data_IF_436173089010
#
_entry.id   IF_436173089010
#
_cell.length_a   1.000
_cell.length_b   1.000
_cell.length_c   1.000
_cell.angle_alpha   90.00
_cell.angle_beta   90.00
_cell.angle_gamma   90.00
#
_symmetry.space_group_name_H-M   'P 1'
#
loop_
_entity.id
_entity.type
_entity.pdbx_description
1 polymer ?
#
# COMPACT_ATOMS: atom_id res chain seq x y z
N UNK A 1 1.23 -22.78 -0.89
CA UNK A 1 1.63 -21.30 -1.22
C UNK A 1 0.36 -20.34 -1.60
N UNK A 2 0.43 -19.55 -0.58
CA UNK A 2 -0.73 -18.23 -0.86
C UNK A 2 -0.79 -18.12 -2.59
N UNK A 3 -1.72 -17.62 -2.28
CA UNK A 3 -2.57 -17.42 -4.06
C UNK A 3 -2.05 -16.01 -4.30
N UNK A 4 -1.17 -15.53 -5.41
CA UNK A 4 -0.32 -14.12 -6.20
C UNK A 4 -1.19 -14.77 -8.06
N UNK A 5 -2.16 -14.67 -8.84
CA UNK A 5 -2.34 -15.32 -10.03
C UNK A 5 -1.62 -13.94 -10.65
N UNK A 6 -1.71 -12.83 -10.30
CA UNK A 6 -1.28 -11.80 -11.08
C UNK A 6 0.24 -11.46 -11.10
N UNK A 7 0.94 -12.10 -9.98
CA UNK A 7 2.59 -12.25 -9.68
C UNK A 7 3.02 -11.32 -9.12
N UNK A 8 2.15 -10.19 -8.67
CA UNK A 8 2.39 -9.02 -8.01
C UNK A 8 3.82 -8.87 -7.66
N UNK A 9 3.92 -9.70 -5.88
CA UNK A 9 5.63 -10.03 -5.41
C UNK A 9 6.14 -10.18 -6.25
N UNK A 10 6.14 -11.28 -7.08
CA UNK A 10 7.32 -11.59 -8.29
C UNK A 10 7.78 -10.94 -9.27
N UNK A 11 7.04 -9.90 -9.24
CA UNK A 11 6.45 -8.72 -10.66
C UNK A 11 7.69 -7.49 -9.95
N UNK A 12 7.13 -7.11 -8.70
CA UNK A 12 7.87 -6.30 -8.16
C UNK A 12 9.09 -6.21 -7.31
N UNK A 13 9.58 -7.66 -6.55
CA UNK A 13 10.68 -8.24 -6.52
C UNK A 13 11.79 -8.47 -7.33
N UNK A 14 12.89 -7.09 -6.69
CA UNK A 14 13.88 -6.83 -8.25
C UNK A 14 13.52 -6.06 -8.55
N UNK A 15 12.23 -5.27 -8.66
CA UNK A 15 12.12 -4.25 -10.24
C UNK A 15 11.54 -3.05 -9.39
N UNK A 16 10.35 -2.94 -9.79
CA UNK A 16 9.47 -1.85 -9.51
C UNK A 16 8.12 -1.98 -8.87
N UNK A 17 7.72 -1.52 -7.59
CA UNK A 17 6.84 -1.27 -7.01
C UNK A 17 5.52 -0.24 -7.45
N UNK A 18 4.49 -0.35 -7.81
CA UNK A 18 3.88 0.99 -8.84
C UNK A 18 2.69 0.97 -7.42
N UNK A 19 3.10 2.53 -6.98
CA UNK A 19 2.73 2.33 -5.94
C UNK A 19 1.48 3.85 -5.78
N UNK A 20 -0.03 3.89 -6.28
CA UNK A 20 -0.68 4.63 -5.60
C UNK A 20 -1.02 5.31 -4.44
N UNK A 21 -0.47 6.86 -4.16
CA UNK A 21 -0.53 7.97 -3.02
C UNK A 21 -1.58 8.62 -3.69
N UNK A 22 -2.79 8.55 -2.08
CA UNK A 22 -4.03 9.42 -1.84
C UNK A 22 -3.66 9.94 -0.65
N UNK A 23 -3.61 11.74 -0.78
CA UNK A 23 -2.86 12.80 0.45
C UNK A 23 -3.98 12.73 1.32
N UNK A 24 -3.04 12.62 2.28
CA UNK A 24 -3.77 12.21 3.77
C UNK A 24 -3.07 13.44 4.63
N UNK A 25 -3.30 14.29 5.32
CA UNK A 25 -2.66 15.57 6.20
C UNK A 25 -2.15 14.40 7.31
N UNK A 26 -0.56 14.36 7.47
CA UNK A 26 0.11 13.77 8.89
C UNK A 26 0.17 12.34 7.96
N UNK A 27 0.24 11.69 7.40
CA UNK A 27 0.10 10.19 6.70
C UNK A 27 0.90 10.18 5.71
N UNK A 28 0.00 11.11 4.20
CA UNK A 28 1.00 10.88 3.07
C UNK A 28 0.46 12.82 2.90
N UNK A 29 1.70 13.32 2.49
CA UNK A 29 1.72 14.61 1.40
C UNK A 29 2.68 14.85 0.28
N UNK A 30 2.08 15.39 -1.02
CA UNK A 30 2.09 15.98 -2.21
C UNK A 30 2.74 17.20 -2.32
N UNK A 31 3.19 17.67 -1.11
CA UNK A 31 4.39 18.73 -1.99
C UNK A 31 5.09 19.12 -2.55
N UNK A 32 5.58 17.66 -2.65
CA UNK A 32 7.85 17.92 -3.59
C UNK A 32 7.03 16.67 -5.19
N UNK A 33 8.23 16.50 -5.44
CA UNK A 33 8.42 15.47 -6.70
C UNK A 33 7.88 13.84 -5.97
N UNK A 34 7.92 13.60 -5.15
CA UNK A 34 7.75 12.28 -4.53
C UNK A 34 6.67 12.58 -3.57
N UNK A 35 5.81 11.38 -2.81
CA UNK A 35 5.01 11.86 -1.62
C UNK A 35 5.76 11.50 -0.74
N UNK A 36 5.11 12.08 0.62
CA UNK A 36 5.77 12.08 2.27
C UNK A 36 5.31 11.96 2.71
N UNK A 37 5.65 11.51 4.10
CA UNK A 37 4.81 11.44 5.21
C UNK A 37 5.13 9.86 6.02
N UNK A 38 4.27 9.54 6.80
CA UNK A 38 4.43 8.19 7.30
C UNK A 38 4.35 6.92 6.69
N UNK A 39 3.18 6.92 5.35
CA UNK A 39 3.09 5.98 4.77
C UNK A 39 4.26 6.27 3.34
N UNK A 40 4.45 6.93 3.40
CA UNK A 40 5.50 6.84 2.19
C UNK A 40 6.74 6.43 2.86
N UNK A 41 7.78 6.69 3.94
CA UNK A 41 8.69 5.92 4.74
C UNK A 41 8.12 4.19 4.40
N UNK A 42 6.86 4.16 5.15
CA UNK A 42 6.53 2.19 4.94
C UNK A 42 6.47 1.71 3.52
N UNK A 43 6.15 2.19 2.66
CA UNK A 43 6.43 2.03 1.24
C UNK A 43 7.87 2.01 0.99
N UNK A 44 8.43 3.08 1.01
CA UNK A 44 10.05 3.21 0.97
C UNK A 44 10.87 1.81 1.32
N UNK A 45 10.44 1.95 2.81
CA UNK A 45 11.09 0.66 3.81
C UNK A 45 10.79 -0.60 3.08
N UNK A 46 9.68 -0.95 2.49
CA UNK A 46 8.62 -2.32 2.09
C UNK A 46 9.33 -2.68 0.75
N UNK A 47 9.84 -1.46 0.19
CA UNK A 47 10.29 -1.70 -1.55
C UNK A 47 12.08 -2.16 -1.18
N UNK A 48 12.44 -1.77 -0.24
CA UNK A 48 13.95 -1.99 -0.12
C UNK A 48 13.95 -3.25 0.65
N UNK A 49 12.90 -3.85 0.86
CA UNK A 49 13.03 -5.11 1.75
C UNK A 49 12.57 -6.20 0.55
N UNK A 50 12.30 -5.89 -0.38
CA UNK A 50 12.14 -6.90 -1.81
C UNK A 50 12.92 -6.25 -2.86
N UNK A 51 13.97 -5.64 -2.61
CA UNK A 51 14.82 -5.11 -3.90
C UNK A 51 14.32 -4.38 -4.82
N UNK A 52 13.17 -3.73 -4.34
CA UNK A 52 12.27 -2.78 -5.11
C UNK A 52 12.61 -1.55 -5.37
N UNK A 53 12.06 -0.80 -6.14
CA UNK A 53 11.83 0.50 -6.08
C UNK A 53 10.83 1.35 -6.22
N UNK A 54 10.18 2.22 -5.42
CA UNK A 54 8.67 2.46 -5.73
C UNK A 54 8.74 3.61 -7.15
N UNK A 55 7.56 3.46 -7.53
CA UNK A 55 7.26 4.04 -8.97
C UNK A 55 5.86 4.68 -8.45
N UNK A 56 5.73 6.10 -8.19
CA UNK A 56 4.40 7.00 -7.57
C UNK A 56 3.60 7.29 -8.54
N UNK A 57 2.21 6.91 -8.27
CA UNK A 57 1.24 7.80 -8.26
C UNK A 57 0.47 8.37 -7.63
N UNK A 58 -0.03 9.97 -7.89
CA UNK A 58 -0.81 10.58 -7.13
C UNK A 58 -2.01 10.41 -7.39
N UNK A 59 -3.18 10.29 -6.90
CA UNK A 59 -4.52 10.21 -7.30
C UNK A 59 -5.49 10.43 -6.17
N UNK A 60 -7.01 10.22 -6.72
CA UNK A 60 -8.13 10.46 -6.30
C UNK A 60 -8.15 8.61 -5.92
N UNK A 61 -8.70 8.50 -3.98
CA UNK A 61 -8.80 7.12 -4.06
C UNK A 61 -9.56 6.56 -5.09
N UNK A 62 -10.84 7.04 -5.72
CA UNK A 62 -11.54 6.07 -6.96
C UNK A 62 -10.46 5.88 -8.27
N UNK A 63 -9.81 6.63 -7.97
CA UNK A 63 -8.66 6.50 -9.39
C UNK A 63 -7.82 5.72 -9.13
N UNK A 64 -6.87 5.67 -8.26
CA UNK A 64 -6.38 4.40 -7.76
C UNK A 64 -6.21 3.52 -7.65
N UNK A 65 -7.87 2.94 -7.16
CA UNK A 65 -8.32 1.68 -7.20
C UNK A 65 -8.92 1.19 -8.50
N UNK A 66 -9.28 2.03 -8.88
CA UNK A 66 -9.83 1.81 -10.91
C UNK A 66 -8.15 1.01 -11.25
N UNK A 67 -7.23 1.69 -11.17
CA UNK A 67 -6.09 1.19 -11.39
C UNK A 67 -4.98 0.19 -10.93
N UNK A 68 -5.44 -0.18 -9.89
CA UNK A 68 -5.08 -1.27 -8.85
C UNK A 68 -6.20 -2.56 -9.68
N UNK A 69 -7.31 -2.49 -9.87
CA UNK A 69 -8.14 -3.49 -10.89
C UNK A 69 -7.54 -3.99 -11.99
N UNK A 70 -7.04 -2.72 -12.41
CA UNK A 70 -6.50 -3.09 -14.25
C UNK A 70 -5.15 -3.23 -13.95
N UNK A 71 -4.91 -3.43 -13.20
CA UNK A 71 -3.46 -4.15 -12.76
C UNK A 71 -2.47 -3.20 -12.98
N UNK A 72 -2.42 -2.18 -13.14
CA UNK A 72 -1.63 -0.67 -13.14
C UNK A 72 -0.52 -0.30 -11.59
N UNK A 73 -1.25 -0.63 -10.52
CA UNK A 73 -0.92 -0.12 -9.78
C UNK A 73 -0.29 -1.80 -8.75
N UNK A 74 0.35 -2.17 -8.15
CA UNK A 74 0.72 -2.90 -7.20
C UNK A 74 0.05 -2.94 -6.04
N UNK A 75 0.19 -1.82 -5.76
CA UNK A 75 -0.24 -1.09 -4.09
C UNK A 75 -0.52 0.22 -4.32
N UNK A 76 -1.61 0.49 -3.16
CA UNK A 76 -1.90 1.81 -2.55
C UNK A 76 -2.88 2.03 -1.50
N UNK A 77 -1.77 3.33 -1.36
CA UNK A 77 -1.83 3.78 0.45
C UNK A 77 -2.55 5.33 0.06
N UNK A 78 -2.66 5.20 1.70
CA UNK A 78 -3.76 6.60 2.37
C UNK A 78 -4.40 6.77 3.60
N UNK A 79 -5.60 7.16 3.57
CA UNK A 79 -6.46 7.31 5.06
C UNK A 79 -7.12 6.37 5.54
N UNK A 80 -7.00 5.23 4.17
CA UNK A 80 -7.90 4.26 4.45
C UNK A 80 -7.77 3.13 5.91
N UNK A 81 -9.22 2.91 6.12
CA UNK A 81 -9.16 2.30 7.11
C UNK A 81 -9.99 1.08 7.08
N UNK A 82 -10.61 -0.28 7.72
CA UNK A 82 -11.21 -0.85 7.66
C UNK A 82 -12.37 -0.96 7.56
N UNK A 83 -13.07 0.15 7.59
CA UNK A 83 -14.43 0.62 6.51
C UNK A 83 -14.66 0.87 5.71
N UNK A 84 -13.26 0.83 4.73
CA UNK A 84 -12.94 1.12 3.64
C UNK A 84 -14.02 0.65 2.73
N UNK A 85 -14.59 1.28 1.79
CA UNK A 85 -15.93 1.37 0.58
C UNK A 85 -14.74 0.44 -0.49
N UNK A 86 -13.65 0.01 -0.39
CA UNK A 86 -13.32 -0.85 -1.41
C UNK A 86 -12.78 -2.41 -1.46
N UNK A 87 -13.91 -2.93 -0.50
CA UNK A 87 -13.48 -4.23 0.06
C UNK A 87 -13.99 -5.00 -0.57
N UNK A 88 -15.01 -4.74 -1.83
CA UNK A 88 -15.08 -6.00 -2.88
C UNK A 88 -14.22 -5.59 -4.30
N UNK A 89 -13.24 -5.15 -4.54
CA UNK A 89 -12.59 -4.83 -5.34
C UNK A 89 -10.79 -4.77 -4.79
N UNK A 90 -11.06 -4.33 -3.86
CA UNK A 90 -9.25 -4.72 -3.65
C UNK A 90 -8.88 -5.45 -2.22
N UNK A 91 -8.17 -6.03 -2.31
CA UNK A 91 -7.48 -6.61 -0.95
C UNK A 91 -7.08 -5.50 0.06
N UNK A 92 -7.35 -5.71 1.27
CA UNK A 92 -6.76 -5.40 2.43
C UNK A 92 -6.17 -5.89 2.93
N UNK A 93 -4.91 -5.13 3.45
CA UNK A 93 -4.42 -5.06 4.99
C UNK A 93 -5.25 -5.46 5.66
N UNK A 94 -4.84 -5.68 7.30
CA UNK A 94 -5.40 -5.82 8.94
C UNK A 94 -4.43 -4.28 8.64
N UNK A 95 -5.65 -4.17 10.16
CA UNK A 95 -5.41 -2.35 9.86
C UNK A 95 -4.25 -1.89 11.84
N UNK A 96 -3.80 -1.42 11.47
CA UNK A 96 -2.84 -0.62 12.31
C UNK A 96 -2.56 1.08 12.55
N UNK A 97 -2.81 0.84 13.89
CA UNK A 97 -2.99 1.95 14.73
C UNK A 97 -1.85 2.54 15.41
N UNK A 98 -0.49 2.00 15.01
CA UNK A 98 0.44 2.40 15.38
C UNK A 98 1.70 3.33 14.45
N UNK A 99 0.74 3.67 13.43
CA UNK A 99 1.31 4.49 12.58
C UNK A 99 0.93 6.12 12.88
N UNK A 100 2.21 6.62 12.70
CA UNK A 100 2.65 8.16 12.74
C UNK A 100 1.41 8.85 12.35
N UNK A 101 0.98 10.04 12.91
CA UNK A 101 -0.19 10.66 11.71
C UNK A 101 -1.43 9.46 11.78
N UNK A 102 -1.84 8.58 12.29
CA UNK A 102 -2.90 7.75 12.06
C UNK A 102 -4.00 8.24 13.03
N UNK A 103 -3.56 9.13 13.87
CA UNK A 103 -5.11 9.95 15.19
C UNK A 103 -5.76 8.98 15.51
N UNK A 104 -5.41 7.83 16.06
CA UNK A 104 -6.03 6.60 16.62
C UNK A 104 -7.05 6.03 15.60
N UNK A 105 -6.60 5.97 14.16
CA UNK A 105 -7.48 5.20 13.02
C UNK A 105 -6.43 3.97 12.50
N UNK A 106 -7.28 3.16 12.56
CA UNK A 106 -6.51 1.63 12.41
C UNK A 106 -6.71 1.62 10.44
N UNK A 107 -5.27 2.05 10.00
CA UNK A 107 -4.98 2.32 8.44
C UNK A 107 -4.50 1.10 8.04
N UNK A 108 -5.32 0.95 6.81
CA UNK A 108 -4.89 -0.43 6.23
C UNK A 108 -4.68 0.10 4.34
N UNK A 109 -3.83 -0.63 4.14
CA UNK A 109 -3.11 -0.77 2.89
C UNK A 109 -4.00 -1.38 1.78
N UNK A 110 -3.81 -1.09 0.31
CA UNK A 110 -5.35 -1.46 -0.52
C UNK A 110 -3.98 -2.06 -1.82
N UNK A 111 -4.38 -3.39 -2.18
CA UNK A 111 -3.36 -4.62 -2.36
C UNK A 111 -4.54 -5.20 -3.90
N UNK A 112 -4.22 -5.30 -5.04
CA UNK A 112 -4.40 -6.08 -6.15
C UNK A 112 -5.59 -7.77 -5.38
N UNK A 113 -6.75 -7.83 -5.79
CA UNK A 113 -7.50 -8.62 -5.54
C UNK A 113 -7.50 -9.70 -5.48
N UNK A 114 -7.04 -11.01 -4.47
CA UNK A 114 -6.91 -12.27 -4.59
C UNK A 114 -5.06 -12.38 -4.32
N UNK A 115 -4.26 -11.66 -4.67
CA UNK A 115 -2.75 -11.36 -4.75
C UNK A 115 -2.35 -11.98 -2.98
N UNK A 116 -2.72 -12.76 -2.41
CA UNK A 116 -2.56 -13.40 -0.93
C UNK A 116 -1.05 -13.07 -0.58
N UNK A 117 -0.03 -14.00 -1.81
CA UNK A 117 1.35 -13.93 -1.37
C UNK A 117 2.01 -12.54 -1.44
N UNK A 118 1.59 -11.50 -1.98
CA UNK A 118 1.96 -10.15 -2.08
C UNK A 118 1.44 -9.75 -0.46
N UNK A 119 0.17 -9.66 -0.38
CA UNK A 119 -0.29 -9.30 0.78
C UNK A 119 0.19 -9.55 2.12
N UNK A 120 0.62 -10.96 2.28
CA UNK A 120 1.17 -11.75 3.20
C UNK A 120 2.56 -11.16 3.92
N UNK A 121 3.20 -10.66 2.56
CA UNK A 121 4.65 -10.77 2.92
C UNK A 121 4.57 -8.72 3.00
N UNK A 122 3.66 -8.35 2.90
CA UNK A 122 3.55 -7.06 3.07
C UNK A 122 2.75 -6.34 4.76
N UNK A 123 1.74 -7.72 4.83
CA UNK A 123 1.83 -7.37 6.40
C UNK A 123 2.58 -8.10 7.43
N UNK A 124 3.54 -9.25 6.70
CA UNK A 124 4.65 -9.61 7.46
C UNK A 124 5.36 -8.43 7.96
N UNK A 125 5.87 -7.88 6.69
CA UNK A 125 6.70 -6.25 7.02
C UNK A 125 6.38 -5.40 7.86
N UNK A 126 4.66 -5.47 7.66
CA UNK A 126 3.85 -3.83 8.71
C UNK A 126 3.87 -4.19 10.13
N UNK A 127 4.11 -5.51 10.12
CA UNK A 127 4.17 -6.06 11.40
C UNK A 127 5.29 -5.86 12.61
N UNK A 128 6.39 -6.29 11.49
CA UNK A 128 7.40 -5.47 12.33
C UNK A 128 8.10 -4.41 12.52
N UNK A 129 7.50 -3.17 11.71
CA UNK A 129 7.63 -1.95 11.87
C UNK A 129 6.47 -1.46 12.61
N UNK A 130 5.14 -2.05 12.29
CA UNK A 130 4.07 -1.03 13.10
C UNK A 130 3.25 -1.88 14.18
N UNK A 131 3.60 -2.92 14.01
CA UNK A 131 2.71 -4.13 14.84
C UNK A 131 2.68 -3.61 16.21
N UNK A 132 1.44 -3.95 17.08
CA UNK A 132 1.02 -3.91 18.23
C UNK A 132 1.59 -5.28 18.92
#
# INVERSE_FOLDING_TARGET
MPSDPNGTLANASGGELRVGASTDPGLIDDHGSEPSGSLARLVDDFSESIDARPEWTVGSEETLVRMLESGELDLVVGGFTEDTPWLDRAGITRGYRAIEGADGRSIVFLVPLGENAFLSELEAFLDEEVGS
#
